data_IF_881537398897
#
_entry.id   IF_881537398897
#
_cell.length_a   1.000
_cell.length_b   1.000
_cell.length_c   1.000
_cell.angle_alpha   90.00
_cell.angle_beta   90.00
_cell.angle_gamma   90.00
#
_symmetry.space_group_name_H-M   'P 1'
#
loop_
_entity.id
_entity.type
_entity.pdbx_description
1 polymer ?
#
# COMPACT_ATOMS: atom_id res chain seq x y z
N UNK A 1 -9.92 -8.47 -7.89
CA UNK A 1 -8.46 -7.67 -8.23
C UNK A 1 -7.28 -7.90 -8.97
N UNK A 2 -6.70 -7.24 -9.90
CA UNK A 2 -5.76 -7.85 -11.29
C UNK A 2 -4.79 -6.48 -11.44
N UNK A 3 -3.71 -7.26 -11.80
CA UNK A 3 -2.76 -6.10 -13.15
C UNK A 3 -3.31 -6.42 -14.50
N UNK A 4 -3.71 -5.61 -15.39
CA UNK A 4 -4.28 -5.37 -16.66
C UNK A 4 -3.38 -4.70 -17.46
N UNK A 5 -2.52 -5.15 -18.68
CA UNK A 5 -1.89 -4.42 -19.22
C UNK A 5 -1.01 -3.25 -18.35
N UNK A 6 -0.57 -3.69 -17.06
CA UNK A 6 0.63 -2.43 -16.03
C UNK A 6 0.01 -2.01 -14.98
N UNK A 7 -1.28 -1.91 -15.41
CA UNK A 7 -2.27 -0.69 -14.48
C UNK A 7 -3.09 -1.63 -13.17
N UNK A 8 -3.26 -1.10 -12.39
CA UNK A 8 -4.02 -2.11 -11.01
C UNK A 8 -5.52 -1.82 -11.52
N UNK A 9 -6.58 -2.61 -11.24
CA UNK A 9 -8.29 -2.56 -11.55
C UNK A 9 -8.23 -3.15 -10.15
N UNK A 10 -9.06 -2.55 -9.93
CA UNK A 10 -9.24 -2.54 -8.48
C UNK A 10 -11.12 -2.63 -8.54
N UNK A 11 -12.13 -3.94 -8.18
CA UNK A 11 -13.48 -3.94 -8.28
C UNK A 11 -13.71 -4.09 -6.89
N UNK A 12 -14.66 -3.04 -6.73
CA UNK A 12 -15.38 -2.95 -5.52
C UNK A 12 -14.94 -3.10 -4.48
N UNK A 13 -14.31 -1.52 -3.56
CA UNK A 13 -13.75 -2.44 -2.39
C UNK A 13 -14.94 -2.36 -1.09
N UNK A 14 -15.74 -2.56 -1.79
CA UNK A 14 -16.70 -3.14 -0.44
C UNK A 14 -17.59 -1.57 -0.11
N UNK A 15 -18.59 -1.93 1.23
CA UNK A 15 -18.88 -0.95 1.36
C UNK A 15 -17.60 -0.31 2.29
N UNK A 16 -17.92 1.02 2.46
CA UNK A 16 -16.30 1.81 3.57
C UNK A 16 -17.76 2.56 4.44
N UNK A 17 -18.22 3.70 4.13
CA UNK A 17 -19.30 4.21 5.28
C UNK A 17 -20.33 3.99 4.66
N UNK A 18 -21.04 2.71 5.04
CA UNK A 18 -22.41 3.37 4.66
C UNK A 18 -23.42 3.61 5.95
N UNK A 19 -24.97 3.94 5.59
CA UNK A 19 -25.62 3.89 7.00
C UNK A 19 -26.97 3.53 6.50
N UNK A 20 -27.53 3.40 7.67
CA UNK A 20 -29.49 3.37 7.88
C UNK A 20 -29.12 1.61 7.30
N UNK A 21 -30.19 0.96 6.57
CA UNK A 21 -30.62 -0.17 6.28
C UNK A 21 -29.72 -1.19 4.87
N UNK A 22 -29.10 -1.05 5.53
CA UNK A 22 -27.75 -1.66 4.42
C UNK A 22 -27.47 -3.33 5.41
N UNK A 23 -27.55 -4.45 4.39
CA UNK A 23 -26.99 -5.69 5.09
C UNK A 23 -25.78 -5.97 5.31
N UNK A 24 -25.18 -5.86 6.77
CA UNK A 24 -24.28 -5.96 6.82
C UNK A 24 -24.03 -7.19 7.32
N UNK A 25 -24.60 -8.67 6.73
CA UNK A 25 -24.26 -9.95 6.99
C UNK A 25 -23.00 -10.45 5.69
N UNK A 26 -22.45 -11.27 6.79
CA UNK A 26 -21.28 -12.02 5.71
C UNK A 26 -20.06 -10.83 4.88
N UNK A 27 -20.38 -11.25 3.92
CA UNK A 27 -19.62 -10.42 3.23
C UNK A 27 -19.77 -9.37 2.68
N UNK A 28 -20.96 -8.33 3.08
CA UNK A 28 -21.29 -7.21 2.52
C UNK A 28 -20.92 -6.42 3.80
N UNK A 29 -20.66 -6.98 4.85
CA UNK A 29 -20.15 -5.62 6.08
C UNK A 29 -18.53 -5.83 6.17
N UNK A 30 -17.45 -6.61 5.20
CA UNK A 30 -16.88 -6.03 4.84
C UNK A 30 -16.01 -4.90 3.70
N UNK A 31 -15.14 -4.49 4.32
CA UNK A 31 -14.67 -3.18 3.37
C UNK A 31 -13.03 -3.54 3.53
N UNK A 32 -12.80 -2.60 2.65
CA UNK A 32 -11.12 -1.70 2.94
C UNK A 32 -10.71 -0.37 2.26
N UNK A 33 -9.51 -0.05 2.73
CA UNK A 33 -8.97 0.80 1.97
C UNK A 33 -7.80 0.34 1.41
N UNK A 34 -7.14 1.18 0.02
CA UNK A 34 -6.34 0.63 -0.98
C UNK A 34 -5.63 2.07 -0.72
N UNK A 35 -4.53 1.26 -0.50
CA UNK A 35 -2.94 2.47 -0.63
C UNK A 35 -2.36 1.61 -2.09
N UNK A 36 -2.70 2.38 -2.94
CA UNK A 36 -2.23 2.08 -4.07
C UNK A 36 -0.36 3.33 -4.41
N UNK A 37 0.74 2.54 -4.80
CA UNK A 37 1.60 3.55 -5.35
C UNK A 37 1.74 2.66 -6.86
N UNK A 38 1.31 4.16 -7.80
CA UNK A 38 1.48 3.88 -9.34
C UNK A 38 2.58 5.26 -9.64
N UNK A 39 3.07 4.94 -10.81
CA UNK A 39 4.14 5.38 -11.39
C UNK A 39 3.47 7.09 -12.30
N UNK A 40 4.38 7.57 -13.11
CA UNK A 40 3.91 8.59 -13.25
C UNK A 40 3.32 8.32 -14.92
N UNK A 41 3.21 7.10 -15.56
CA UNK A 41 2.47 6.61 -16.45
C UNK A 41 1.21 5.54 -16.04
N UNK A 42 1.08 5.35 -15.17
CA UNK A 42 -0.29 5.05 -14.28
C UNK A 42 0.34 3.75 -14.03
N UNK A 43 1.47 3.27 -14.39
CA UNK A 43 2.04 1.53 -13.66
C UNK A 43 2.09 1.32 -12.58
N UNK A 44 0.89 0.48 -12.13
CA UNK A 44 1.12 -0.20 -10.38
C UNK A 44 2.86 -0.47 -10.02
N UNK A 45 2.97 -0.14 -9.38
CA UNK A 45 4.33 -0.04 -8.82
C UNK A 45 4.52 -0.81 -6.69
N UNK A 46 3.47 -1.04 -6.70
CA UNK A 46 3.09 -1.63 -5.11
C UNK A 46 2.11 -0.69 -4.53
N UNK A 47 1.49 -1.50 -3.25
CA UNK A 47 0.26 -0.64 -2.11
C UNK A 47 0.18 -1.98 -0.74
N UNK A 48 -0.89 -1.70 -0.43
CA UNK A 48 -1.74 -2.67 0.62
C UNK A 48 -3.00 -2.44 0.61
N UNK A 49 -3.87 -3.26 1.15
CA UNK A 49 -5.10 -2.95 1.47
C UNK A 49 -5.45 -2.98 3.57
N UNK A 50 -5.86 -1.85 3.60
CA UNK A 50 -6.47 -2.34 4.89
C UNK A 50 -7.47 -2.47 5.14
N UNK A 51 -8.03 -3.75 5.93
CA UNK A 51 -9.43 -3.89 5.78
C UNK A 51 -9.69 -3.30 7.02
N UNK A 52 -11.42 -3.49 6.63
CA UNK A 52 -11.94 -2.87 7.19
C UNK A 52 -13.50 -3.49 7.26
N UNK A 53 -14.12 -3.08 8.89
CA UNK A 53 -15.70 -4.05 8.73
C UNK A 53 -16.55 -3.12 9.61
N UNK A 54 -17.64 -2.70 8.47
CA UNK A 54 -18.78 -2.36 9.47
C UNK A 54 -19.96 -2.74 10.69
N UNK A 55 -19.91 -2.43 10.99
CA UNK A 55 -20.90 -3.25 12.26
C UNK A 55 -21.90 -2.56 12.71
N UNK A 56 -22.25 -1.80 11.69
CA UNK A 56 -23.57 -1.00 11.51
C UNK A 56 -24.03 0.82 11.39
N UNK A 57 -24.60 1.43 12.48
CA UNK A 57 -24.77 2.96 12.19
C UNK A 57 -22.96 3.35 12.72
N UNK A 58 -22.30 4.59 12.45
CA UNK A 58 -21.18 4.85 12.59
C UNK A 58 -19.98 4.90 11.80
N UNK A 59 -18.68 4.28 12.10
CA UNK A 59 -17.62 5.20 11.52
C UNK A 59 -17.21 3.21 11.14
N UNK A 60 -16.63 2.54 9.79
CA UNK A 60 -16.01 1.44 10.05
C UNK A 60 -14.66 1.20 10.85
N UNK A 61 -14.77 0.07 11.63
CA UNK A 61 -13.60 -0.45 12.33
C UNK A 61 -12.84 -1.56 11.38
N UNK A 62 -11.48 -1.44 11.68
CA UNK A 62 -10.37 -2.23 11.52
C UNK A 62 -11.23 -3.90 11.24
N UNK A 63 -10.98 -4.41 10.44
CA UNK A 63 -11.07 -5.53 10.28
C UNK A 63 -9.68 -6.51 11.11
N UNK A 64 -9.64 -6.48 12.32
CA UNK A 64 -8.27 -7.31 12.89
C UNK A 64 -8.27 -8.69 12.33
N UNK A 65 -9.49 -9.45 11.85
CA UNK A 65 -9.15 -11.06 11.45
C UNK A 65 -8.76 -11.23 10.21
N UNK A 66 -8.67 -10.01 9.37
CA UNK A 66 -7.97 -9.84 7.69
C UNK A 66 -9.37 -10.71 7.06
N UNK A 67 -10.71 -11.01 7.54
CA UNK A 67 -11.44 -11.29 6.25
C UNK A 67 -11.46 -10.77 4.97
N UNK A 68 -11.51 -9.51 5.33
CA UNK A 68 -11.67 -8.61 3.58
C UNK A 68 -10.50 -8.79 2.85
N UNK A 69 -8.88 -9.25 3.08
CA UNK A 69 -8.07 -9.73 2.74
C UNK A 69 -8.25 -10.93 2.23
N UNK A 70 -8.64 -11.75 2.89
CA UNK A 70 -8.90 -13.28 2.68
C UNK A 70 -9.67 -13.06 1.31
N UNK A 71 -11.14 -12.41 1.67
CA UNK A 71 -12.10 -12.77 0.90
C UNK A 71 -11.61 -12.22 -0.81
N UNK A 72 -10.93 -11.02 -0.62
CA UNK A 72 -10.33 -10.16 -2.00
C UNK A 72 -9.05 -11.34 -3.00
N UNK A 73 -8.13 -11.73 -1.88
CA UNK A 73 -7.28 -12.88 -2.28
C UNK A 73 -7.96 -13.65 -3.04
N UNK A 74 -8.98 -14.52 -1.89
CA UNK A 74 -9.74 -15.64 -2.81
C UNK A 74 -10.70 -15.42 -4.11
N UNK A 75 -11.28 -13.98 -4.09
CA UNK A 75 -11.86 -14.06 -5.40
C UNK A 75 -11.15 -13.29 -6.69
N UNK A 76 -9.99 -12.69 -6.88
CA UNK A 76 -8.81 -12.53 -7.24
C UNK A 76 -8.62 -13.46 -7.89
N UNK A 77 -7.65 -14.67 -7.07
CA UNK A 77 -7.48 -15.77 -7.75
C UNK A 77 -8.18 -16.85 -8.49
N UNK A 78 -9.49 -16.98 -8.21
CA UNK A 78 -10.99 -17.18 -8.93
C UNK A 78 -11.05 -16.54 -10.43
N UNK A 79 -11.17 -15.20 -10.41
CA UNK A 79 -11.37 -14.27 -11.31
C UNK A 79 -10.05 -14.51 -12.26
N UNK A 80 -8.78 -14.59 -11.74
CA UNK A 80 -7.41 -14.38 -12.85
C UNK A 80 -6.53 -15.33 -12.30
N UNK A 81 -6.98 -16.76 -12.48
CA UNK A 81 -5.81 -18.03 -12.27
C UNK A 81 -4.70 -17.68 -13.06
N UNK A 82 -3.19 -17.14 -12.50
CA UNK A 82 -2.28 -17.29 -13.31
C UNK A 82 -1.91 -15.86 -13.37
N UNK A 83 -2.44 -14.76 -12.89
CA UNK A 83 -2.27 -13.62 -13.11
C UNK A 83 -0.51 -12.68 -12.23
N UNK A 84 -0.34 -11.99 -12.65
CA UNK A 84 0.70 -11.34 -12.67
C UNK A 84 0.57 -10.75 -11.07
N UNK A 85 -0.25 -10.40 -10.15
CA UNK A 85 -0.88 -9.75 -9.05
C UNK A 85 -0.84 -10.65 -8.26
N UNK A 86 -0.47 -10.17 -6.83
CA UNK A 86 -0.31 -10.96 -5.37
C UNK A 86 -0.52 -10.34 -4.37
N UNK A 87 -1.67 -10.84 -4.15
CA UNK A 87 -1.81 -10.21 -2.55
C UNK A 87 -1.58 -10.71 -1.47
N UNK A 88 -0.73 -10.30 -0.42
CA UNK A 88 -0.26 -11.10 0.90
C UNK A 88 -1.17 -11.62 1.64
N UNK A 89 -1.42 -12.38 2.41
CA UNK A 89 -2.00 -12.38 3.79
C UNK A 89 -1.74 -11.04 4.62
N UNK A 90 -0.82 -10.59 4.69
CA UNK A 90 -1.39 -9.14 5.41
C UNK A 90 -1.67 -7.53 4.75
N UNK A 91 -2.34 -8.55 3.58
CA UNK A 91 -2.64 -7.22 2.33
C UNK A 91 -1.89 -6.27 1.28
N UNK A 92 -0.34 -6.83 1.77
CA UNK A 92 0.62 -6.26 1.24
C UNK A 92 0.05 -6.84 -0.62
N UNK A 93 0.05 -5.82 -1.71
CA UNK A 93 0.13 -5.80 -2.95
C UNK A 93 1.25 -5.96 -3.61
N UNK A 94 1.59 -6.76 -4.85
CA UNK A 94 2.14 -7.02 -5.73
C UNK A 94 2.55 -7.40 -7.06
N UNK A 95 3.05 -6.70 -7.90
CA UNK A 95 2.62 -7.33 -9.36
C UNK A 95 4.60 -7.73 -9.52
N UNK A 96 4.42 -9.29 -9.90
CA UNK A 96 5.84 -9.87 -10.64
C UNK A 96 6.33 -9.09 -12.01
N UNK A 97 5.62 -8.48 -12.78
CA UNK A 97 5.64 -7.33 -14.11
C UNK A 97 5.94 -6.18 -13.67
N UNK A 98 5.88 -5.50 -12.27
CA UNK A 98 6.43 -4.48 -12.39
C UNK A 98 7.59 -3.76 -11.32
N UNK A 99 8.62 -4.65 -11.69
CA UNK A 99 9.95 -4.36 -11.69
C UNK A 99 10.38 -3.49 -12.98
N UNK A 100 10.48 -2.28 -12.57
CA UNK A 100 11.98 -1.51 -13.14
C UNK A 100 13.25 -1.80 -12.81
N UNK A 101 14.19 -2.18 -13.76
CA UNK A 101 15.38 -1.70 -13.18
C UNK A 101 15.71 -1.17 -12.59
N UNK A 102 16.06 -0.97 -11.37
CA UNK A 102 16.88 0.42 -10.73
C UNK A 102 17.64 1.20 -11.75
N UNK A 103 17.90 2.39 -12.32
CA UNK A 103 18.98 3.08 -13.53
C UNK A 103 20.19 2.47 -12.40
N UNK A 104 21.63 2.59 -12.76
CA UNK A 104 22.39 2.28 -12.56
C UNK A 104 22.36 3.33 -11.31
N UNK A 105 22.94 3.33 -10.21
CA UNK A 105 23.51 4.52 -8.91
C UNK A 105 24.40 4.95 -9.67
N UNK A 106 24.12 6.83 -10.13
CA UNK A 106 24.85 7.68 -10.63
C UNK A 106 26.23 7.45 -9.90
N UNK A 107 27.21 7.92 -10.75
CA UNK A 107 28.29 7.17 -10.05
C UNK A 107 29.03 8.97 -8.97
N UNK A 108 29.48 8.04 -8.12
CA UNK A 108 29.69 8.82 -6.80
C UNK A 108 30.35 9.92 -6.84
N UNK A 109 29.43 11.10 -7.00
CA UNK A 109 30.34 12.69 -6.64
C UNK A 109 31.56 12.64 -6.01
N UNK A 110 32.29 12.66 -5.98
CA UNK A 110 33.46 12.52 -5.16
C UNK A 110 32.94 13.35 -4.10
N UNK A 111 33.23 13.30 -2.86
CA UNK A 111 32.71 14.10 -1.57
C UNK A 111 33.37 15.83 -1.63
N UNK A 112 32.20 16.33 -2.02
CA UNK A 112 32.75 17.73 -1.92
C UNK A 112 33.77 18.06 -1.27
N UNK A 113 35.46 18.49 -1.52
CA UNK A 113 36.10 18.79 0.04
C UNK A 113 35.44 20.03 0.78
N UNK A 114 35.04 19.32 2.11
CA UNK A 114 34.35 20.22 3.19
C UNK A 114 35.61 21.66 3.77
N UNK A 115 35.54 22.60 3.28
CA UNK A 115 36.23 23.61 3.62
C UNK A 115 36.47 23.79 5.23
N UNK A 116 38.17 23.38 6.20
CA UNK A 116 38.05 23.28 7.26
C UNK A 116 37.81 24.33 7.86
N UNK A 117 36.62 23.81 8.81
CA UNK A 117 36.32 24.74 10.09
C UNK A 117 37.54 25.39 10.99
N UNK A 118 37.39 27.01 11.29
CA UNK A 118 38.21 27.26 11.79
C UNK A 118 38.58 26.78 13.60
N UNK A 119 39.42 26.77 13.99
CA UNK A 119 39.41 26.40 15.31
C UNK A 119 38.82 27.02 16.42
N UNK A 120 37.50 26.94 17.40
CA UNK A 120 37.17 28.17 18.15
C UNK A 120 38.30 28.41 19.39
N UNK A 121 38.29 29.46 19.50
CA UNK A 121 39.02 30.05 21.38
C UNK A 121 38.58 28.89 21.99
N UNK A 122 39.18 27.77 23.42
CA UNK A 122 38.15 27.99 24.54
C UNK A 122 37.77 29.12 24.84
N UNK A 123 37.03 29.10 25.50
CA UNK A 123 36.23 29.95 26.54
C UNK A 123 36.18 29.03 28.12
N UNK A 124 36.51 29.59 29.13
CA UNK A 124 36.74 28.60 30.27
C UNK A 124 35.91 28.82 31.12
N UNK A 125 35.69 27.84 31.95
CA UNK A 125 34.69 27.62 32.96
C UNK A 125 35.07 28.77 34.04
N UNK A 126 33.92 28.95 34.46
CA UNK A 126 33.78 29.51 35.88
C UNK A 126 32.37 30.05 35.76
N UNK A 127 31.56 28.95 36.47
CA UNK A 127 31.04 29.70 38.03
C UNK A 127 29.49 30.19 37.98
#
# INVERSE_FOLDING_TARGET
>A
MEIYRGRLVAYSLGNFATYGRFNLSGPLGLGMVLEAELGPAGRFLGGRLLPTRQIGEGVPVPDRRGEAVRLVRRLSRADFPGGPFTILPGGRLFSRRSVRPLPPLPPTVPALDAPALPSRPAVGAAQ
#
